data_IF_640945412390
#
_entry.id   IF_640945412390
#
_cell.length_a   1.000
_cell.length_b   1.000
_cell.length_c   1.000
_cell.angle_alpha   90.00
_cell.angle_beta   90.00
_cell.angle_gamma   90.00
#
_symmetry.space_group_name_H-M   'P 1'
#
loop_
_entity.id
_entity.type
_entity.pdbx_description
1 polymer ?
#
# COMPACT_ATOMS: atom_id res chain seq x y z
N UNK A 1 -0.44 22.23 2.07
CA UNK A 1 -0.08 21.40 1.33
C UNK A 1 -1.31 19.87 1.58
N UNK A 2 -1.92 19.32 0.61
CA UNK A 2 -2.39 18.37 1.78
C UNK A 2 -1.49 17.17 2.01
N UNK A 3 -2.05 16.25 2.66
CA UNK A 3 -1.26 15.21 2.66
C UNK A 3 -1.12 14.33 1.81
N UNK A 4 -0.23 13.68 1.68
CA UNK A 4 -0.38 12.72 -0.05
C UNK A 4 -0.41 11.26 0.37
N UNK A 5 -1.68 10.40 0.00
CA UNK A 5 -1.85 8.99 0.65
C UNK A 5 -1.75 8.28 -1.11
N UNK A 6 -1.03 6.94 -0.84
CA UNK A 6 -1.05 6.53 -2.12
C UNK A 6 -1.98 4.64 -1.83
N UNK A 7 -2.41 4.59 -2.77
CA UNK A 7 -3.47 3.19 -2.63
C UNK A 7 -2.88 1.98 -4.15
N UNK A 8 -2.10 1.17 -3.69
CA UNK A 8 -1.38 0.46 -4.92
C UNK A 8 -2.63 -0.69 -4.73
N UNK A 9 -3.08 -0.68 -5.70
CA UNK A 9 -4.52 -1.90 -6.52
C UNK A 9 -4.28 -2.55 -7.21
N UNK A 10 -5.00 -3.48 -7.55
CA UNK A 10 -5.52 -4.58 -8.73
C UNK A 10 -6.17 -3.93 -9.58
N UNK A 11 -6.29 -3.47 -10.50
CA UNK A 11 -7.20 -2.88 -11.31
C UNK A 11 -8.49 -4.00 -11.31
N UNK A 12 -8.75 -4.75 -10.71
CA UNK A 12 -10.11 -6.10 -10.64
C UNK A 12 -10.89 -4.90 -10.57
N UNK A 13 -11.68 -4.70 -11.14
CA UNK A 13 -12.85 -3.85 -11.57
C UNK A 13 -14.22 -4.00 -10.72
N UNK A 14 -15.11 -2.83 -9.83
CA UNK A 14 -16.30 -2.82 -9.43
C UNK A 14 -15.81 -1.65 -8.01
N UNK A 15 -14.92 -2.27 -7.71
CA UNK A 15 -15.08 -1.87 -6.09
C UNK A 15 -14.23 -0.59 -5.51
N UNK A 16 -13.06 -0.34 -6.53
CA UNK A 16 -11.90 0.86 -6.93
C UNK A 16 -12.78 1.92 -6.34
N UNK A 17 -13.94 2.31 -7.32
CA UNK A 17 -14.68 3.74 -7.00
C UNK A 17 -15.31 3.87 -6.10
N UNK A 18 -16.14 2.54 -5.11
CA UNK A 18 -17.04 2.95 -4.37
C UNK A 18 -15.73 3.16 -2.96
N UNK A 19 -14.32 2.42 -3.04
CA UNK A 19 -13.27 2.56 -1.96
C UNK A 19 -12.42 3.96 -2.15
N UNK A 20 -12.63 4.74 -3.25
CA UNK A 20 -11.86 5.83 -3.91
C UNK A 20 -12.93 7.44 -3.16
N UNK A 21 -14.32 6.79 -3.63
CA UNK A 21 -14.89 7.76 -3.19
C UNK A 21 -15.86 8.47 -1.96
N UNK A 22 -15.06 8.22 -0.90
CA UNK A 22 -15.49 8.45 0.27
C UNK A 22 -13.57 9.36 0.79
N UNK A 23 -12.51 8.73 0.17
CA UNK A 23 -11.39 9.59 0.14
C UNK A 23 -10.89 11.02 -0.16
N UNK A 24 -11.93 10.64 -1.86
CA UNK A 24 -12.19 12.18 -2.91
C UNK A 24 -12.91 12.99 -1.97
N UNK A 25 -14.50 12.64 -1.25
CA UNK A 25 -15.38 13.39 -0.90
C UNK A 25 -14.89 14.45 0.30
N UNK A 26 -13.48 13.33 1.29
CA UNK A 26 -13.19 13.73 2.33
C UNK A 26 -12.57 15.40 1.73
N UNK A 27 -11.79 15.70 0.37
CA UNK A 27 -11.09 16.55 0.48
C UNK A 27 -9.71 16.28 1.30
N UNK A 28 -9.35 16.11 2.12
CA UNK A 28 -8.22 16.06 3.21
C UNK A 28 -6.94 15.46 2.36
N UNK A 29 -6.82 14.85 1.42
CA UNK A 29 -6.10 13.99 1.06
C UNK A 29 -6.10 14.75 0.09
N UNK A 30 -4.54 14.26 -0.82
CA UNK A 30 -4.59 14.14 -2.27
C UNK A 30 -4.12 12.49 -2.33
N UNK A 31 -4.52 12.15 -2.73
CA UNK A 31 -4.75 10.78 -3.01
C UNK A 31 -4.67 9.80 -4.44
N UNK A 32 -3.64 9.24 -4.19
CA UNK A 32 -3.07 8.63 -5.96
C UNK A 32 -3.13 7.34 -5.49
N UNK A 33 -3.60 6.76 -6.97
CA UNK A 33 -3.73 5.51 -7.15
C UNK A 33 -2.88 4.90 -7.80
N UNK A 34 -2.21 3.72 -7.96
CA UNK A 34 -1.12 3.18 -8.78
C UNK A 34 -2.13 1.41 -8.91
N UNK A 35 -2.00 1.17 -10.34
CA UNK A 35 -2.75 -0.15 -10.72
C UNK A 35 -2.39 -1.17 -10.93
N UNK A 36 -0.97 -1.31 -10.53
CA UNK A 36 -0.13 -2.30 -10.02
C UNK A 36 1.05 -2.43 -9.65
N UNK A 37 1.84 -3.66 -9.85
CA UNK A 37 2.90 -3.47 -9.35
C UNK A 37 4.16 -2.25 -9.83
N UNK A 38 4.13 -2.37 -10.81
CA UNK A 38 5.36 -1.32 -11.38
C UNK A 38 4.88 0.33 -11.32
N UNK A 39 3.63 0.49 -11.12
CA UNK A 39 3.54 1.84 -11.12
C UNK A 39 3.35 2.07 -9.70
N UNK A 40 3.35 1.24 -8.75
CA UNK A 40 3.47 1.30 -7.61
C UNK A 40 4.39 1.61 -6.89
N UNK A 41 5.83 0.97 -7.16
CA UNK A 41 6.86 1.15 -6.98
C UNK A 41 7.69 2.65 -8.05
N UNK A 42 7.39 2.92 -8.65
CA UNK A 42 7.85 4.06 -9.09
C UNK A 42 7.10 5.26 -8.59
N UNK A 43 5.76 5.35 -8.16
CA UNK A 43 5.29 6.13 -7.22
C UNK A 43 5.89 6.48 -6.00
N UNK A 44 6.31 5.57 -5.34
CA UNK A 44 7.43 5.08 -4.00
C UNK A 44 8.57 6.19 -4.48
N UNK A 45 9.31 5.25 -5.48
CA UNK A 45 10.69 6.27 -6.07
C UNK A 45 10.12 7.51 -5.87
N UNK A 46 9.63 7.76 -6.53
CA UNK A 46 9.23 9.49 -7.23
C UNK A 46 8.95 10.28 -5.74
N UNK A 47 8.66 9.50 -4.71
CA UNK A 47 8.07 10.27 -3.31
C UNK A 47 9.15 10.77 -2.59
N UNK A 48 10.36 10.72 -2.90
CA UNK A 48 11.70 10.71 -1.85
C UNK A 48 11.82 12.29 -1.44
N UNK A 49 11.45 13.81 -2.44
CA UNK A 49 11.34 14.92 -2.10
C UNK A 49 9.59 15.19 -1.46
N UNK A 50 9.08 14.35 -1.70
CA UNK A 50 7.56 14.89 -0.93
C UNK A 50 6.75 13.16 -0.49
N UNK A 51 7.13 12.54 0.66
CA UNK A 51 6.89 11.38 0.68
C UNK A 51 5.03 11.51 1.02
N UNK A 52 4.56 9.65 0.75
CA UNK A 52 3.37 9.71 1.40
C UNK A 52 3.50 9.84 3.03
N UNK A 53 2.38 10.03 3.08
CA UNK A 53 2.03 9.74 4.87
C UNK A 53 1.11 8.56 4.92
N UNK A 54 0.77 7.76 4.15
CA UNK A 54 -0.22 6.64 3.78
C UNK A 54 0.27 5.87 2.65
N UNK A 55 0.74 4.85 2.78
CA UNK A 55 0.71 3.56 1.44
C UNK A 55 -0.14 2.03 1.82
N UNK A 56 -1.40 2.28 1.15
CA UNK A 56 -2.04 0.59 1.19
C UNK A 56 -1.64 -0.13 0.26
N UNK A 57 -1.90 -1.31 0.33
CA UNK A 57 -1.24 -2.28 -0.95
C UNK A 57 -2.28 -3.52 -0.89
N UNK A 58 -2.39 -4.06 -1.82
CA UNK A 58 -3.27 -5.00 -2.69
C UNK A 58 -2.20 -5.88 -2.41
N UNK A 59 -2.13 -7.10 -2.13
CA UNK A 59 -1.14 -8.70 -2.20
C UNK A 59 -1.23 -8.92 -3.50
N UNK A 60 -2.28 -8.96 -4.20
CA UNK A 60 -2.25 -9.59 -5.72
C UNK A 60 -2.27 -8.24 -6.79
N UNK A 61 -1.28 -7.95 -6.41
CA UNK A 61 -1.15 -7.08 -7.95
C UNK A 61 -0.52 -7.60 -9.06
N UNK A 62 -1.05 -7.23 -10.24
CA UNK A 62 -0.88 -7.38 -11.86
C UNK A 62 1.05 -7.12 -11.87
N UNK A 63 1.84 -7.22 -12.34
CA UNK A 63 2.66 -6.99 -12.54
C UNK A 63 3.18 -5.71 -13.21
N UNK A 64 2.66 -5.01 -14.09
CA UNK A 64 2.55 -4.32 -14.58
C UNK A 64 3.78 -3.52 -16.05
N UNK A 65 4.79 -3.15 -15.95
CA UNK A 65 5.76 -3.13 -17.26
C UNK A 65 7.50 -3.06 -16.43
N UNK A 66 7.23 -3.39 -15.57
CA UNK A 66 8.89 -4.13 -15.10
C UNK A 66 9.48 -5.49 -15.00
N UNK A 67 10.43 -5.71 -16.07
CA UNK A 67 10.67 -7.47 -16.77
C UNK A 67 11.33 -8.22 -15.39
N UNK A 68 11.59 -7.66 -14.58
CA UNK A 68 11.27 -8.64 -13.13
C UNK A 68 10.03 -8.91 -12.39
N UNK A 69 8.86 -8.19 -12.71
CA UNK A 69 7.92 -8.43 -12.17
C UNK A 69 7.30 -9.15 -13.34
N UNK A 70 7.03 -9.69 -14.54
CA UNK A 70 6.64 -9.99 -15.16
C UNK A 70 7.41 -11.28 -15.33
N UNK A 71 8.68 -11.52 -15.10
CA UNK A 71 9.06 -12.93 -15.11
C UNK A 71 8.69 -13.43 -13.94
N UNK A 72 9.11 -12.53 -12.70
CA UNK A 72 8.20 -13.30 -11.46
C UNK A 72 7.21 -13.96 -11.38
N UNK A 73 6.32 -12.75 -12.21
CA UNK A 73 5.16 -13.75 -12.15
C UNK A 73 4.81 -14.46 -13.06
N UNK A 74 5.71 -14.30 -14.30
CA UNK A 74 5.58 -15.69 -15.67
C UNK A 74 5.99 -17.55 -14.85
N UNK A 75 7.16 -17.31 -14.11
CA UNK A 75 7.34 -18.09 -13.06
C UNK A 75 6.61 -18.83 -12.67
N UNK A 76 5.61 -18.37 -11.68
CA UNK A 76 4.65 -18.73 -10.58
C UNK A 76 3.90 -19.82 -11.50
N UNK A 77 3.18 -19.38 -12.76
CA UNK A 77 2.44 -19.90 -13.84
C UNK A 77 1.08 -20.22 -13.79
N UNK A 78 0.59 -20.40 -14.24
CA UNK A 78 -1.10 -20.21 -14.17
C UNK A 78 -1.66 -19.66 -12.83
N UNK A 79 -1.13 -19.79 -11.71
CA UNK A 79 -1.86 -19.29 -10.28
C UNK A 79 -1.40 -17.87 -10.38
N UNK A 80 -2.05 -16.81 -10.78
CA UNK A 80 -2.08 -15.19 -10.50
C UNK A 80 -1.98 -14.80 -8.59
N UNK A 81 -2.94 -16.06 -8.11
CA UNK A 81 -3.03 -16.23 -6.79
C UNK A 81 -1.26 -16.17 -5.85
N UNK A 82 -0.60 -17.46 -6.56
CA UNK A 82 0.60 -17.39 -6.03
C UNK A 82 1.69 -16.31 -6.02
N UNK A 83 1.94 -15.37 -6.89
CA UNK A 83 2.74 -14.47 -7.42
C UNK A 83 3.07 -13.32 -6.66
N UNK A 84 1.43 -12.78 -5.88
CA UNK A 84 1.48 -12.04 -4.64
C UNK A 84 2.11 -10.94 -4.26
N UNK A 85 2.64 -10.35 -5.76
CA UNK A 85 3.29 -9.37 -6.08
C UNK A 85 3.68 -7.78 -5.46
N UNK A 86 2.27 -7.61 -4.55
CA UNK A 86 2.24 -6.71 -3.13
C UNK A 86 2.92 -6.83 -2.10
N UNK A 87 2.72 -8.15 -2.03
CA UNK A 87 3.75 -8.77 -1.02
C UNK A 87 5.30 -8.97 -1.14
N UNK A 88 5.40 -9.43 -2.36
CA UNK A 88 7.17 -9.08 -2.68
C UNK A 88 7.43 -7.91 -2.59
N UNK A 89 6.67 -6.34 -2.90
CA UNK A 89 6.68 -5.35 -3.22
C UNK A 89 7.57 -4.69 -1.41
N UNK A 90 6.54 -5.46 -0.41
CA UNK A 90 6.40 -4.69 0.83
C UNK A 90 7.77 -5.79 1.18
N UNK A 91 8.33 -6.91 0.79
CA UNK A 91 9.45 -7.38 1.39
C UNK A 91 10.40 -6.66 0.83
N UNK A 92 10.75 -6.25 -0.67
CA UNK A 92 11.86 -5.36 -1.23
C UNK A 92 11.87 -4.20 -0.45
N UNK A 93 11.09 -3.58 0.13
CA UNK A 93 10.69 -2.25 0.92
C UNK A 93 11.58 -2.12 2.17
N UNK A 94 11.12 -3.17 3.00
CA UNK A 94 11.55 -3.80 4.38
C UNK A 94 12.52 -4.50 4.71
N UNK A 95 12.50 -5.96 4.12
CA UNK A 95 13.40 -6.90 4.11
C UNK A 95 13.73 -7.37 2.65
N UNK A 96 14.76 -6.15 1.94
CA UNK A 96 15.36 -6.40 0.95
C UNK A 96 15.99 -7.59 0.65
N UNK A 97 16.69 -8.29 1.62
CA UNK A 97 17.43 -9.20 1.54
C UNK A 97 16.63 -10.55 1.43
N UNK A 98 15.43 -10.84 2.08
CA UNK A 98 14.52 -11.39 1.30
C UNK A 98 13.49 -11.28 0.56
N UNK A 99 13.44 -10.57 -0.34
CA UNK A 99 12.67 -10.13 -1.53
C UNK A 99 13.02 -10.61 -2.59
N UNK A 100 12.42 -12.01 -3.01
CA UNK A 100 12.92 -12.74 -4.65
C UNK A 100 13.16 -11.69 -5.79
N UNK A 101 12.05 -10.55 -5.50
CA UNK A 101 12.50 -9.61 -6.73
C UNK A 101 13.35 -8.50 -6.35
N UNK A 102 14.61 -8.39 -7.05
CA UNK A 102 15.42 -7.06 -6.71
C UNK A 102 15.39 -6.27 -7.51
N UNK A 103 14.50 -5.03 -7.48
CA UNK A 103 14.44 -3.98 -8.15
C UNK A 103 15.33 -2.56 -9.08
N UNK A 104 16.25 -2.67 -7.38
CA UNK A 104 17.56 -1.85 -7.73
C UNK A 104 18.38 -2.26 -5.94
N UNK A 105 19.47 -1.97 -6.29
CA UNK A 105 20.27 -2.18 -5.53
C UNK A 105 20.40 -1.09 -4.40
N UNK A 106 19.51 -0.54 -3.81
CA UNK A 106 18.90 0.69 -2.76
C UNK A 106 17.43 0.84 -2.78
N UNK A 107 16.67 0.84 -1.41
CA UNK A 107 15.52 1.09 -1.29
C UNK A 107 15.86 2.58 -1.31
N UNK A 108 14.56 3.26 -1.00
CA UNK A 108 14.02 4.69 -0.89
C UNK A 108 14.49 5.29 0.43
N UNK A 109 15.34 6.33 0.28
CA UNK A 109 15.62 6.22 2.13
C UNK A 109 14.10 6.81 2.99
N UNK A 110 13.07 7.54 2.32
CA UNK A 110 12.34 7.91 2.80
C UNK A 110 11.32 6.65 3.27
N UNK A 111 11.60 5.69 3.43
CA UNK A 111 10.79 4.18 3.65
C UNK A 111 11.60 3.65 4.69
N UNK A 112 12.67 3.95 5.47
CA UNK A 112 13.43 3.30 6.30
C UNK A 112 12.64 3.49 7.35
N UNK A 113 12.49 2.36 8.32
CA UNK A 113 11.39 2.91 9.37
C UNK A 113 10.34 3.18 9.54
N UNK A 114 9.69 3.21 8.46
CA UNK A 114 8.26 3.62 8.40
C UNK A 114 7.08 3.09 7.83
N UNK A 115 7.38 1.40 8.22
CA UNK A 115 6.21 0.40 8.35
C UNK A 115 4.86 1.03 9.07
N UNK A 116 4.82 1.86 9.76
CA UNK A 116 3.28 2.50 10.37
C UNK A 116 2.64 3.20 9.19
N UNK A 117 3.23 3.39 8.25
CA UNK A 117 3.05 4.18 7.17
C UNK A 117 2.19 3.15 6.46
N UNK A 118 2.42 1.58 6.48
CA UNK A 118 1.73 0.71 5.31
C UNK A 118 0.67 0.01 6.25
N UNK A 119 -0.51 -0.34 4.98
CA UNK A 119 -1.33 -0.91 5.32
C UNK A 119 -1.74 -2.02 4.17
N UNK A 120 -2.28 -2.72 4.79
CA UNK A 120 -2.88 -3.85 3.63
C UNK A 120 -4.16 -3.62 3.66
N UNK A 121 -4.83 -4.35 2.48
CA UNK A 121 -6.17 -3.79 2.08
C UNK A 121 -6.28 -5.12 1.20
N UNK A 122 -6.73 -6.32 1.43
CA UNK A 122 -6.67 -7.82 0.37
C UNK A 122 -7.57 -8.63 0.86
N UNK A 123 -7.74 -9.43 -0.19
CA UNK A 123 -9.03 -10.50 -0.13
C UNK A 123 -8.26 -11.61 1.10
N UNK A 124 -7.11 -11.37 1.45
CA UNK A 124 -6.34 -12.58 1.77
C UNK A 124 -6.95 -11.97 3.66
N UNK A 125 -7.16 -13.02 4.69
CA UNK A 125 -7.35 -12.94 6.39
C UNK A 125 -5.70 -12.66 6.56
N UNK A 126 -5.68 -12.33 7.85
CA UNK A 126 -5.12 -11.81 9.08
C UNK A 126 -4.23 -12.67 9.27
N UNK A 127 -4.86 -14.12 9.19
CA UNK A 127 -4.32 -15.77 9.60
C UNK A 127 -3.57 -16.16 8.26
N UNK A 128 -3.97 -15.63 7.32
CA UNK A 128 -3.14 -16.64 5.68
C UNK A 128 -1.95 -15.07 5.91
N UNK A 129 -2.16 -14.47 6.66
CA UNK A 129 -0.86 -12.95 6.03
C UNK A 129 0.17 -12.93 7.47
N UNK A 130 -0.57 -13.73 8.39
CA UNK A 130 0.21 -13.14 9.90
C UNK A 130 1.53 -13.26 9.52
N UNK A 131 2.45 -14.36 9.03
CA UNK A 131 3.59 -14.64 8.91
C UNK A 131 4.02 -13.43 8.57
N UNK A 132 3.87 -12.74 7.32
CA UNK A 132 4.00 -12.12 6.31
C UNK A 132 3.65 -10.63 7.22
N UNK A 133 3.11 -10.15 7.71
CA UNK A 133 2.80 -8.87 8.09
C UNK A 133 3.48 -9.00 9.64
N UNK A 134 3.55 -10.07 10.59
CA UNK A 134 4.53 -10.10 11.20
C UNK A 134 6.08 -9.56 11.21
N UNK A 135 6.62 -10.43 10.21
CA UNK A 135 8.14 -10.22 9.62
C UNK A 135 8.43 -8.74 9.17
N UNK A 136 6.97 -8.03 8.53
CA UNK A 136 7.76 -6.91 7.71
C UNK A 136 6.78 -5.92 8.33
N UNK A 137 6.55 -6.11 9.81
CA UNK A 137 5.89 -5.20 11.03
C UNK A 137 4.76 -4.15 10.54
N UNK A 138 3.82 -4.69 9.57
CA UNK A 138 2.69 -4.06 9.65
C UNK A 138 1.55 -4.50 10.24
N UNK A 139 0.99 -3.26 11.13
CA UNK A 139 -0.28 -3.66 12.15
C UNK A 139 -1.22 -3.29 11.04
N UNK A 140 -1.88 -2.24 10.01
CA UNK A 140 -3.24 -2.68 9.58
C UNK A 140 -3.04 -3.50 8.66
N UNK A 141 -4.18 -4.31 8.75
CA UNK A 141 -4.78 -5.06 7.65
C UNK A 141 -6.23 -4.98 8.02
N UNK A 142 -7.21 -5.11 6.60
CA UNK A 142 -8.26 -4.85 6.32
C UNK A 142 -8.59 -6.16 5.30
N UNK A 143 -9.48 -7.36 5.60
CA UNK A 143 -10.15 -8.26 4.27
C UNK A 143 -10.95 -7.68 3.84
N UNK A 144 -10.90 -7.72 2.46
CA UNK A 144 -11.78 -7.48 1.66
C UNK A 144 -12.72 -8.54 1.48
N UNK A 145 -14.01 -8.19 1.59
CA UNK A 145 -15.61 -9.46 1.61
C UNK A 145 -16.65 -7.93 0.89
N UNK A 146 -17.75 -9.25 0.75
CA UNK A 146 -18.60 -8.68 -0.28
C UNK A 146 -19.49 -7.58 0.79
N UNK A 147 -19.21 -7.58 2.32
CA UNK A 147 -19.61 -6.66 3.15
C UNK A 147 -18.77 -5.55 3.75
N UNK A 148 -17.31 -5.58 3.04
CA UNK A 148 -16.61 -4.67 2.96
C UNK A 148 -17.15 -2.85 2.74
N UNK A 149 -17.42 -1.86 3.80
CA UNK A 149 -17.52 -0.96 3.81
C UNK A 149 -16.85 0.28 2.79
N UNK A 150 -17.60 0.81 2.14
CA UNK A 150 -16.79 1.92 1.18
C UNK A 150 -16.08 2.94 2.11
N UNK A 151 -16.07 2.79 2.83
CA UNK A 151 -14.94 4.06 4.23
C UNK A 151 -14.04 3.03 4.32
N UNK A 152 -13.79 1.75 3.81
CA UNK A 152 -12.74 1.01 3.88
C UNK A 152 -11.29 1.73 4.19
N UNK A 153 -10.82 2.48 2.92
CA UNK A 153 -9.64 2.89 2.82
C UNK A 153 -9.35 4.59 3.51
N UNK A 154 -10.47 5.20 3.65
CA UNK A 154 -10.64 6.15 4.41
C UNK A 154 -10.51 5.86 5.67
N UNK A 155 -10.81 4.93 6.62
CA UNK A 155 -10.95 4.27 7.76
C UNK A 155 -9.04 4.18 8.04
N UNK A 156 -8.73 3.24 7.03
CA UNK A 156 -7.05 2.99 7.08
C UNK A 156 -6.64 3.85 6.82
N UNK A 157 -6.54 4.79 5.58
CA UNK A 157 -5.97 6.30 6.40
C UNK A 157 -5.57 6.81 7.61
N UNK A 158 -6.85 6.85 8.11
CA UNK A 158 -7.23 7.41 9.40
C UNK A 158 -6.45 6.66 11.07
N UNK A 159 -5.96 5.05 10.62
CA UNK A 159 -5.60 5.02 11.60
C UNK A 159 -3.88 4.77 11.48
N UNK A 160 -3.41 5.11 9.53
CA UNK A 160 -2.07 4.90 9.43
C UNK A 160 -1.36 6.43 9.50
N UNK A 161 -2.36 7.35 9.49
CA UNK A 161 -2.14 8.92 9.48
C UNK A 161 -1.98 9.06 11.43
N UNK A 162 -0.76 9.49 11.23
CA UNK A 162 -0.71 10.31 12.71
C UNK A 162 -1.79 11.09 13.34
N UNK A 163 -2.50 11.15 14.69
CA UNK A 163 -3.19 12.37 14.42
C UNK A 163 -3.01 13.50 14.54
N UNK A 164 -3.25 14.20 13.57
CA UNK A 164 -2.49 15.86 13.81
C UNK A 164 -3.24 16.07 14.91
N UNK A 165 -2.76 16.73 15.57
CA UNK A 165 -2.56 17.29 16.98
C UNK A 165 -2.90 18.77 16.43
N UNK A 166 -4.63 19.40 16.12
CA UNK A 166 -4.66 20.52 16.11
C UNK A 166 -3.66 21.58 16.98
N UNK A 167 -2.98 22.39 16.40
CA UNK A 167 -2.57 23.55 17.25
C UNK A 167 -3.31 24.42 17.94
N UNK A 168 -4.82 24.80 17.25
CA UNK A 168 -5.24 25.55 17.61
C UNK A 168 -6.12 25.79 18.99
N UNK A 169 -5.68 24.71 19.97
CA UNK A 169 -6.16 24.29 21.37
C UNK A 169 -5.70 25.05 22.45
N UNK A 170 -4.19 25.79 22.15
CA UNK A 170 -3.60 25.86 23.76
C UNK A 170 -3.23 27.59 23.36
N UNK A 171 -4.14 27.97 23.44
CA UNK A 171 -3.98 29.90 23.38
C UNK A 171 -5.60 29.97 23.78
N UNK A 172 -6.33 29.08 24.58
CA UNK A 172 -7.92 29.79 25.36
C UNK A 172 -7.24 28.52 26.86
N UNK A 173 -6.10 28.84 27.56
CA UNK A 173 -5.62 28.55 28.79
C UNK A 173 -5.34 29.17 29.70
#
# INVERSE_FOLDING_TARGET
MKPKILWIEDEATGDMSSFAGPVYASMKYEFVIAGNASEGIRRIIEAESSPFLAVIVDIRLQPGDTEEWIDYFGQRGKDPKAARLGRELLYWLFKHEQANVKLMDKRPQWIVNQQHRFGILSVETKEELKKDLDELGITEHVTKKEDTPHTVLLDMIKKLVPKISNPARESEA
#
